data_IF_510783025008
#
_entry.id   IF_510783025008
#
_cell.length_a   1.000
_cell.length_b   1.000
_cell.length_c   1.000
_cell.angle_alpha   90.00
_cell.angle_beta   90.00
_cell.angle_gamma   90.00
#
_symmetry.space_group_name_H-M   'P 1'
#
loop_
_entity.id
_entity.type
_entity.pdbx_description
1 polymer ?
#
# COMPACT_ATOMS: atom_id res chain seq x y z
N UNK A 1 -45.19 40.48 -15.41
CA UNK A 1 -44.46 40.41 -15.93
C UNK A 1 -43.58 39.35 -16.78
N UNK A 2 -43.92 38.57 -18.05
CA UNK A 2 -43.15 37.55 -18.55
C UNK A 2 -42.61 37.93 -19.07
N UNK A 3 -40.75 37.58 -18.50
CA UNK A 3 -39.62 37.41 -18.82
C UNK A 3 -39.21 36.79 -20.28
N UNK A 4 -39.39 37.49 -20.98
CA UNK A 4 -39.45 36.48 -22.48
C UNK A 4 -37.63 36.01 -22.90
N UNK A 5 -36.97 36.17 -22.13
CA UNK A 5 -35.61 35.83 -22.19
C UNK A 5 -35.50 33.99 -22.42
N UNK A 6 -34.89 33.84 -23.51
CA UNK A 6 -34.66 32.29 -23.91
C UNK A 6 -33.76 31.61 -22.72
N UNK A 7 -33.15 32.57 -21.98
CA UNK A 7 -32.14 31.83 -20.82
C UNK A 7 -33.49 31.41 -19.64
N UNK A 8 -34.43 32.31 -19.31
CA UNK A 8 -35.06 31.64 -18.82
C UNK A 8 -36.20 30.76 -18.64
N UNK A 9 -36.67 30.05 -20.21
CA UNK A 9 -37.00 28.89 -20.06
C UNK A 9 -36.75 27.98 -19.42
N UNK A 10 -37.91 27.45 -18.64
CA UNK A 10 -38.27 25.91 -17.80
C UNK A 10 -37.31 24.92 -18.40
N UNK A 11 -37.20 24.77 -19.42
CA UNK A 11 -36.49 23.51 -20.26
C UNK A 11 -34.80 23.32 -20.11
N UNK A 12 -34.57 25.14 -20.61
CA UNK A 12 -33.23 25.62 -20.77
C UNK A 12 -32.28 25.48 -19.07
N UNK A 13 -33.34 25.92 -18.16
CA UNK A 13 -32.96 26.07 -17.20
C UNK A 13 -32.78 24.12 -16.60
N UNK A 14 -33.33 23.55 -16.48
CA UNK A 14 -33.30 22.02 -15.85
C UNK A 14 -32.11 21.60 -17.05
N UNK A 15 -32.20 21.45 -18.46
CA UNK A 15 -30.96 21.15 -18.82
C UNK A 15 -29.30 21.72 -18.52
N UNK A 16 -29.21 22.98 -18.08
CA UNK A 16 -28.11 23.72 -18.08
C UNK A 16 -27.55 23.13 -16.04
N UNK A 17 -29.20 22.96 -15.84
CA UNK A 17 -28.65 22.22 -14.42
C UNK A 17 -28.29 20.58 -14.40
N UNK A 18 -28.70 20.23 -15.29
CA UNK A 18 -28.28 19.00 -15.68
C UNK A 18 -27.03 18.71 -16.25
N UNK A 19 -26.64 19.36 -16.92
CA UNK A 19 -24.87 19.73 -18.00
C UNK A 19 -24.18 19.61 -16.38
N UNK A 20 -24.40 20.62 -15.75
CA UNK A 20 -23.86 21.18 -13.78
C UNK A 20 -23.80 20.09 -13.03
N UNK A 21 -24.89 19.02 -12.90
CA UNK A 21 -24.83 17.84 -12.16
C UNK A 21 -24.37 16.95 -12.55
N UNK A 22 -24.69 16.74 -13.76
CA UNK A 22 -24.22 15.49 -14.31
C UNK A 22 -22.82 14.72 -14.58
N UNK A 23 -22.20 15.72 -14.23
CA UNK A 23 -20.55 15.50 -14.21
C UNK A 23 -20.34 14.59 -12.73
N UNK A 24 -21.10 15.35 -12.25
CA UNK A 24 -20.97 14.55 -10.90
C UNK A 24 -21.42 13.43 -10.40
N UNK A 25 -22.63 13.66 -11.06
CA UNK A 25 -23.72 12.13 -10.73
C UNK A 25 -22.95 10.71 -11.51
N UNK A 26 -21.96 11.20 -13.31
CA UNK A 26 -21.66 10.25 -13.58
C UNK A 26 -20.58 9.73 -13.07
N UNK A 27 -20.01 10.50 -11.85
CA UNK A 27 -18.84 10.16 -11.61
C UNK A 27 -18.51 9.29 -9.66
N UNK A 28 -20.24 9.60 -9.26
CA UNK A 28 -20.44 9.09 -8.30
C UNK A 28 -21.58 7.98 -8.36
N UNK A 29 -22.41 7.91 -9.75
CA UNK A 29 -23.70 7.30 -9.56
C UNK A 29 -23.07 6.10 -10.83
N UNK A 30 -22.07 5.93 -11.09
CA UNK A 30 -21.56 4.98 -12.64
C UNK A 30 -22.60 3.35 -11.55
N UNK A 31 -23.42 2.38 -12.41
CA UNK A 31 -23.59 1.33 -11.79
C UNK A 31 -22.34 0.52 -12.12
N UNK A 32 -21.74 0.27 -11.06
CA UNK A 32 -20.57 -1.23 -10.78
C UNK A 32 -20.83 -2.09 -11.31
N UNK A 33 -19.17 -3.09 -11.73
CA UNK A 33 -19.52 -3.69 -12.54
C UNK A 33 -19.35 -4.92 -11.10
N UNK A 34 -19.47 -4.87 -10.04
CA UNK A 34 -20.26 -5.70 -9.25
C UNK A 34 -21.19 -5.12 -8.32
N UNK A 35 -22.31 -6.26 -8.40
CA UNK A 35 -23.33 -6.45 -7.18
C UNK A 35 -22.54 -6.18 -5.74
N UNK A 36 -22.35 -4.76 -4.98
CA UNK A 36 -22.05 -4.29 -3.74
C UNK A 36 -20.70 -3.60 -4.25
N UNK A 37 -20.33 -2.98 -3.21
CA UNK A 37 -18.86 -2.37 -2.89
C UNK A 37 -17.83 -3.36 -3.00
N UNK A 38 -17.11 -3.84 -3.22
CA UNK A 38 -15.84 -4.65 -3.27
C UNK A 38 -14.44 -4.19 -3.05
N UNK A 39 -13.96 -3.82 -2.18
CA UNK A 39 -12.53 -3.68 -2.44
C UNK A 39 -11.26 -4.61 -2.58
N UNK A 40 -11.11 -4.92 -3.70
CA UNK A 40 -9.91 -5.90 -3.76
C UNK A 40 -8.04 -5.47 -3.33
N UNK A 41 -7.77 -6.26 -2.43
CA UNK A 41 -6.63 -6.69 -1.34
C UNK A 41 -5.57 -6.68 -2.59
N UNK A 42 -5.44 -6.33 -3.94
CA UNK A 42 -4.54 -6.80 -5.02
C UNK A 42 -4.07 -5.59 -5.67
N UNK A 43 -2.42 -5.43 -5.59
CA UNK A 43 -1.62 -4.36 -5.62
C UNK A 43 -2.01 -4.44 -7.11
N UNK A 44 -2.19 -5.25 -8.40
CA UNK A 44 -2.42 -5.51 -9.91
C UNK A 44 -4.17 -4.99 -9.96
N UNK A 45 -4.55 -4.79 -9.33
CA UNK A 45 -5.72 -3.96 -9.56
C UNK A 45 -5.99 -2.44 -9.14
N UNK A 46 -6.11 -2.31 -10.03
CA UNK A 46 -6.48 -0.25 -9.96
C UNK A 46 -8.08 -0.15 -9.67
N UNK A 47 -8.94 0.81 -8.56
CA UNK A 47 -9.62 1.23 -9.06
C UNK A 47 -10.00 1.80 -10.10
N UNK A 48 -10.88 2.06 -10.83
CA UNK A 48 -11.07 2.69 -12.34
C UNK A 48 -12.32 4.21 -12.10
N UNK A 49 -13.31 3.46 -12.03
CA UNK A 49 -14.43 4.11 -11.94
C UNK A 49 -15.10 3.96 -10.50
N UNK A 50 -15.23 2.29 -10.07
CA UNK A 50 -15.94 2.20 -9.00
C UNK A 50 -15.35 2.18 -7.78
N UNK A 51 -15.22 3.22 -7.47
CA UNK A 51 -14.74 3.59 -5.72
C UNK A 51 -15.73 3.89 -5.08
N UNK A 52 -15.93 2.90 -3.86
CA UNK A 52 -16.55 3.15 -3.11
C UNK A 52 -16.91 3.93 -2.24
N UNK A 53 -18.21 4.79 -2.74
CA UNK A 53 -18.83 6.27 -2.02
C UNK A 53 -18.09 5.89 -0.36
N UNK A 54 -18.04 6.51 0.02
CA UNK A 54 -18.36 6.25 1.34
C UNK A 54 -19.50 6.86 2.25
N UNK A 55 -20.17 7.49 1.36
CA UNK A 55 -21.80 7.20 1.76
C UNK A 55 -22.50 7.03 0.76
N UNK A 56 -23.74 6.71 1.31
CA UNK A 56 -24.89 6.09 -0.07
C UNK A 56 -25.37 7.28 -0.80
N UNK A 57 -25.08 8.44 -0.32
CA UNK A 57 -25.88 9.65 -0.84
C UNK A 57 -24.82 10.79 -0.58
N UNK A 58 -23.58 10.98 -1.60
CA UNK A 58 -22.64 11.77 -1.67
C UNK A 58 -23.10 13.25 -2.21
N UNK A 59 -24.09 13.06 -2.63
CA UNK A 59 -24.96 14.51 -3.32
C UNK A 59 -25.61 15.42 -2.24
N UNK A 60 -26.09 14.93 -1.67
CA UNK A 60 -26.85 14.99 -0.59
C UNK A 60 -26.29 15.75 0.41
N UNK A 61 -25.38 15.14 0.71
CA UNK A 61 -24.14 16.07 1.33
C UNK A 61 -23.60 17.28 1.52
N UNK A 62 -23.53 17.21 -0.29
CA UNK A 62 -23.04 18.97 -0.26
C UNK A 62 -24.51 19.65 -0.06
N UNK A 63 -25.46 19.16 -0.44
CA UNK A 63 -26.37 20.05 -0.75
C UNK A 63 -26.98 20.61 0.69
N UNK A 64 -26.63 19.50 1.74
CA UNK A 64 -27.42 19.91 3.10
C UNK A 64 -26.14 21.11 3.81
N UNK A 65 -24.53 20.65 3.52
CA UNK A 65 -23.99 21.52 3.86
C UNK A 65 -23.89 23.14 3.09
N UNK A 66 -24.09 23.15 2.10
CA UNK A 66 -24.94 24.16 1.84
C UNK A 66 -26.38 24.93 2.19
N UNK A 67 -26.74 23.94 3.19
CA UNK A 67 -28.40 24.83 3.89
C UNK A 67 -29.37 24.64 2.34
N UNK A 68 -29.19 24.17 1.68
CA UNK A 68 -30.21 24.14 0.35
C UNK A 68 -31.61 23.54 0.64
N UNK A 69 -31.32 22.91 1.36
CA UNK A 69 -33.17 22.16 2.38
C UNK A 69 -33.41 23.20 2.67
N UNK A 70 -33.03 24.14 3.67
CA UNK A 70 -33.32 24.67 5.15
C UNK A 70 -33.71 25.95 4.95
N UNK A 71 -35.01 26.47 5.18
CA UNK A 71 -35.67 27.67 4.79
C UNK A 71 -35.26 29.03 6.07
N UNK A 72 -35.15 29.87 5.11
CA UNK A 72 -34.32 30.54 6.43
C UNK A 72 -35.68 31.55 7.10
N UNK A 73 -34.80 31.07 8.53
CA UNK A 73 -36.36 31.46 9.64
C UNK A 73 -35.15 32.38 11.16
N UNK A 74 -35.82 33.24 11.59
CA UNK A 74 -35.54 33.49 12.98
C UNK A 74 -35.74 32.95 13.95
N UNK A 75 -34.67 32.05 14.19
CA UNK A 75 -34.42 30.93 15.30
C UNK A 75 -35.79 30.33 15.63
N UNK A 76 -36.76 30.13 15.06
CA UNK A 76 -38.41 29.32 15.57
C UNK A 76 -37.82 28.15 15.16
N UNK A 77 -37.51 26.97 16.45
CA UNK A 77 -37.05 25.99 16.54
C UNK A 77 -38.38 24.43 16.17
N UNK A 78 -39.35 25.18 16.14
CA UNK A 78 -40.22 24.06 15.32
C UNK A 78 -40.81 24.31 13.79
N UNK A 79 -40.63 25.06 13.27
CA UNK A 79 -40.17 26.06 11.82
C UNK A 79 -38.61 25.27 11.69
N UNK A 80 -37.67 25.09 12.41
CA UNK A 80 -36.70 24.90 11.58
C UNK A 80 -36.17 23.52 12.02
N UNK A 81 -36.66 22.23 11.81
CA UNK A 81 -36.04 21.23 12.70
C UNK A 81 -34.65 20.64 11.66
N UNK A 82 -33.89 21.48 11.50
CA UNK A 82 -32.74 20.76 10.82
C UNK A 82 -32.76 19.25 10.80
N UNK A 83 -32.79 18.09 11.68
CA UNK A 83 -32.92 16.78 11.77
C UNK A 83 -33.33 15.96 11.02
N UNK A 84 -35.07 16.95 10.77
CA UNK A 84 -35.80 16.13 9.21
C UNK A 84 -35.11 16.44 7.92
N UNK A 85 -34.35 17.51 7.84
CA UNK A 85 -33.57 17.60 6.61
C UNK A 85 -32.11 17.59 6.56
N UNK A 86 -31.61 16.50 7.37
CA UNK A 86 -30.38 16.08 7.31
C UNK A 86 -30.75 15.13 6.49
N UNK A 87 -29.79 14.87 5.68
CA UNK A 87 -29.08 13.34 4.73
C UNK A 87 -28.83 12.85 5.92
N UNK A 88 -29.27 11.39 6.03
CA UNK A 88 -28.57 10.64 6.94
C UNK A 88 -27.62 9.87 6.00
N UNK A 89 -26.58 10.04 6.74
CA UNK A 89 -25.17 9.50 6.23
C UNK A 89 -24.54 8.23 6.93
N UNK A 90 -25.68 7.14 6.20
CA UNK A 90 -24.78 6.08 6.70
C UNK A 90 -23.95 5.59 5.63
N UNK A 91 -22.83 5.73 6.54
CA UNK A 91 -21.36 5.16 6.23
C UNK A 91 -21.35 3.97 5.49
N UNK A 92 -20.94 4.06 4.25
CA UNK A 92 -21.03 2.71 3.40
C UNK A 92 -19.60 1.88 4.25
N UNK A 93 -19.90 0.78 4.83
CA UNK A 93 -17.98 -0.02 5.08
C UNK A 93 -17.90 -1.09 3.67
N UNK A 94 -17.13 -0.83 2.68
CA UNK A 94 -16.82 -1.55 1.42
C UNK A 94 -16.57 -3.05 1.93
N UNK A 95 -17.34 -4.00 1.36
CA UNK A 95 -17.12 -5.45 1.71
C UNK A 95 -15.39 -6.03 0.86
N UNK A 96 -14.47 -6.24 2.45
CA UNK A 96 -13.20 -5.78 1.81
C UNK A 96 -13.09 -7.51 1.44
N UNK A 97 -12.57 -7.76 -0.08
CA UNK A 97 -12.59 -8.75 -0.68
C UNK A 97 -11.12 -8.88 -0.31
N UNK A 98 -10.31 -10.25 0.27
CA UNK A 98 -9.17 -10.24 1.01
C UNK A 98 -8.61 -11.65 -0.09
N UNK A 99 -8.94 -11.95 -1.11
CA UNK A 99 -8.70 -13.11 -2.25
C UNK A 99 -7.98 -11.77 -3.18
N UNK A 100 -6.71 -11.85 -3.32
CA UNK A 100 -5.98 -11.29 -4.00
C UNK A 100 -6.06 -12.77 -5.26
N UNK A 101 -6.16 -11.94 -6.57
CA UNK A 101 -6.08 -13.43 -7.54
C UNK A 101 -4.30 -13.41 -7.95
N UNK A 102 -3.54 -12.46 -7.71
CA UNK A 102 -2.25 -13.15 -7.71
C UNK A 102 -1.19 -13.09 -6.39
N UNK A 103 -0.40 -14.33 -6.26
CA UNK A 103 0.20 -13.79 -5.19
C UNK A 103 1.70 -13.46 -5.57
N UNK A 104 2.09 -12.33 -5.61
CA UNK A 104 3.70 -12.06 -5.49
C UNK A 104 4.45 -11.61 -4.29
N UNK A 105 5.45 -12.27 -4.27
CA UNK A 105 6.27 -12.14 -3.07
C UNK A 105 6.78 -10.52 -2.58
N UNK A 106 6.85 -9.86 -4.09
CA UNK A 106 7.44 -8.55 -4.55
C UNK A 106 6.42 -7.32 -3.75
N UNK A 107 5.40 -7.62 -4.10
CA UNK A 107 3.93 -6.96 -3.92
C UNK A 107 3.59 -6.91 -2.55
N UNK A 108 3.15 -8.03 -1.48
CA UNK A 108 3.06 -8.81 -0.72
C UNK A 108 4.11 -8.72 0.48
N UNK A 109 5.24 -9.04 0.37
CA UNK A 109 6.55 -8.91 1.17
C UNK A 109 7.29 -7.49 0.83
N UNK A 110 8.04 -6.65 0.07
CA UNK A 110 8.94 -5.89 -0.26
C UNK A 110 9.69 -6.12 0.72
N UNK A 111 11.27 -6.21 0.32
CA UNK A 111 12.45 -6.71 0.54
C UNK A 111 12.79 -4.93 1.46
N UNK A 112 11.79 -4.25 1.34
CA UNK A 112 11.91 -2.71 2.29
C UNK A 112 11.50 -3.23 3.92
N UNK A 113 10.66 -4.17 3.68
CA UNK A 113 9.53 -4.25 5.06
C UNK A 113 10.20 -5.25 6.29
N UNK A 114 11.47 -5.90 5.23
CA UNK A 114 12.70 -6.96 6.06
C UNK A 114 14.16 -6.32 6.56
N UNK A 115 14.01 -5.53 5.61
CA UNK A 115 15.14 -4.20 6.15
C UNK A 115 15.55 -4.29 7.92
N UNK A 116 14.39 -3.80 8.61
CA UNK A 116 14.87 -3.38 10.00
C UNK A 116 14.93 -4.68 10.49
N UNK A 117 14.62 -5.85 10.23
CA UNK A 117 14.66 -7.07 10.98
C UNK A 117 16.48 -7.73 10.16
N UNK A 118 17.33 -7.74 11.71
CA UNK A 118 18.38 -8.02 11.25
C UNK A 118 18.01 -9.60 11.30
N UNK A 119 18.15 -10.69 10.42
CA UNK A 119 18.46 -12.20 11.31
C UNK A 119 19.21 -12.22 12.10
N UNK A 120 19.55 -12.81 13.11
CA UNK A 120 20.04 -13.14 13.98
C UNK A 120 21.13 -14.08 13.58
N UNK A 121 22.01 -13.91 12.83
CA UNK A 121 22.73 -14.92 11.98
C UNK A 121 23.77 -15.07 13.16
N UNK A 122 23.64 -16.04 14.33
CA UNK A 122 24.65 -16.70 14.84
C UNK A 122 26.00 -17.48 13.80
N UNK A 123 26.77 -16.10 13.43
CA UNK A 123 27.62 -16.61 12.97
C UNK A 123 28.52 -17.55 13.95
N UNK A 124 28.45 -18.88 13.73
CA UNK A 124 28.89 -20.19 14.32
C UNK A 124 29.48 -20.74 12.72
N UNK A 125 31.48 -20.33 13.26
CA UNK A 125 32.31 -21.54 11.97
C UNK A 125 31.90 -22.52 12.04
N UNK A 126 31.76 -23.53 10.55
CA UNK A 126 31.36 -24.96 11.33
C UNK A 126 32.61 -25.68 11.91
N UNK A 127 34.02 -25.26 11.85
CA UNK A 127 35.29 -25.30 12.41
C UNK A 127 35.84 -24.09 12.90
N UNK A 128 36.93 -24.07 13.77
CA UNK A 128 37.57 -23.63 14.38
C UNK A 128 38.81 -22.95 13.42
N UNK A 129 38.59 -21.70 13.24
CA UNK A 129 39.78 -20.71 12.40
C UNK A 129 41.30 -21.08 12.98
N UNK A 130 41.37 -21.57 13.91
CA UNK A 130 42.28 -21.44 14.98
C UNK A 130 43.13 -23.05 14.74
N UNK A 131 42.16 -24.13 14.24
CA UNK A 131 42.66 -25.39 14.08
C UNK A 131 44.35 -25.67 13.65
N UNK A 132 44.07 -24.68 12.43
CA UNK A 132 45.32 -25.06 11.52
C UNK A 132 46.45 -24.34 11.37
N UNK A 133 46.59 -23.45 12.49
CA UNK A 133 47.72 -22.14 12.84
C UNK A 133 49.19 -23.08 12.90
N UNK A 134 49.50 -24.27 13.22
CA UNK A 134 50.79 -24.63 13.14
C UNK A 134 51.36 -25.98 11.97
N UNK A 135 52.28 -25.30 11.78
CA UNK A 135 52.73 -26.15 10.56
C UNK A 135 53.57 -27.42 11.08
N UNK A 136 52.38 -28.81 10.85
CA UNK A 136 52.53 -30.30 11.21
C UNK A 136 54.14 -30.54 11.03
N UNK A 137 54.63 -29.83 10.58
CA UNK A 137 56.29 -30.62 10.08
C UNK A 137 56.98 -29.48 10.45
N UNK A 138 58.36 -29.87 10.40
CA UNK A 138 59.73 -28.99 10.49
C UNK A 138 59.35 -28.74 9.46
N UNK A 139 58.95 -26.87 9.47
CA UNK A 139 59.07 -25.93 8.73
C UNK A 139 60.77 -25.03 8.42
N UNK A 140 61.07 -24.43 7.74
CA UNK A 140 62.24 -23.72 7.86
C UNK A 140 63.24 -24.34 8.27
N UNK A 141 63.71 -25.49 8.10
CA UNK A 141 64.67 -25.82 7.82
C UNK A 141 65.71 -25.66 6.67
N UNK A 142 67.19 -25.47 6.79
CA UNK A 142 68.24 -25.42 5.75
C UNK A 142 68.81 -26.93 5.49
N UNK A 143 67.67 -27.44 4.26
CA UNK A 143 68.52 -28.46 3.99
C UNK A 143 69.39 -28.72 2.84
N UNK A 144 70.26 -27.52 2.78
CA UNK A 144 71.50 -27.73 2.75
C UNK A 144 73.04 -27.99 3.66
N UNK A 145 72.72 -27.48 4.93
CA UNK A 145 73.49 -27.87 5.93
C UNK A 145 72.74 -29.09 6.57
N UNK A 146 71.61 -29.54 6.50
CA UNK A 146 71.17 -30.93 6.62
C UNK A 146 71.40 -32.09 6.09
N UNK A 147 71.79 -31.89 4.88
CA UNK A 147 72.39 -32.66 3.56
C UNK A 147 73.84 -32.54 4.05
N UNK A 148 74.79 -31.25 4.23
CA UNK A 148 76.11 -31.48 5.01
C UNK A 148 75.87 -32.75 6.24
N UNK A 149 75.54 -31.93 7.49
CA UNK A 149 75.93 -33.11 8.53
C UNK A 149 75.24 -34.26 8.23
N UNK A 150 74.13 -34.34 7.85
CA UNK A 150 73.94 -36.19 7.23
C UNK A 150 75.09 -36.71 6.28
N UNK A 151 75.74 -36.29 5.12
CA UNK A 151 76.98 -36.54 4.46
C UNK A 151 78.25 -37.31 5.92
N UNK A 152 78.28 -36.00 6.40
CA UNK A 152 79.41 -36.47 7.71
C UNK A 152 78.65 -37.25 8.45
N UNK A 153 77.72 -37.26 9.11
CA UNK A 153 77.61 -38.35 9.94
C UNK A 153 77.74 -39.64 9.14
N UNK A 154 77.19 -39.80 7.99
CA UNK A 154 77.57 -41.57 7.73
C UNK A 154 79.13 -41.49 7.11
N UNK A 155 79.99 -40.77 7.04
CA UNK A 155 81.50 -41.13 6.64
C UNK A 155 82.00 -40.88 7.65
N UNK A 156 81.92 -40.24 8.45
CA UNK A 156 82.74 -40.81 10.17
C UNK A 156 82.12 -41.85 10.71
N UNK A 157 81.03 -42.30 10.79
CA UNK A 157 80.76 -43.66 10.97
C UNK A 157 81.42 -45.25 10.41
N UNK A 158 82.35 -44.46 9.12
CA UNK A 158 83.03 -45.90 8.38
C UNK A 158 84.15 -46.10 8.68
N UNK A 159 85.12 -45.65 9.88
CA UNK A 159 86.13 -46.34 10.91
C UNK A 159 85.90 -47.02 11.98
#
# INVERSE_FOLDING_TARGET
MSFTRFHDDPNRIQKANLERSAINDYTFNVPGNTKGSHFFYDPHIRSQKNGVPLYNTMVNVESTLKNIGRPLYRDNLHLNQYQRYDSYNGKVNPTQEVKTITNESRASHPAWTYRVYCPFRKDYLFYDAQSNISIPFDAYLDTNILEKDYYNIKHYKKI
#
